data_IF_072863434831
#
_entry.id   IF_072863434831
#
_cell.length_a   1.000
_cell.length_b   1.000
_cell.length_c   1.000
_cell.angle_alpha   90.00
_cell.angle_beta   90.00
_cell.angle_gamma   90.00
#
_symmetry.space_group_name_H-M   'P 1'
#
loop_
_entity.id
_entity.type
_entity.pdbx_description
1 polymer ?
#
# COMPACT_ATOMS: atom_id res chain seq x y z
N UNK A 1 11.69 25.10 -16.23
CA UNK A 1 10.79 23.37 -16.53
C UNK A 1 10.02 23.20 -15.72
N UNK A 2 8.38 22.92 -16.53
CA UNK A 2 7.56 22.78 -15.98
C UNK A 2 7.42 21.35 -14.79
N UNK A 3 7.46 21.64 -13.57
CA UNK A 3 7.54 21.13 -12.28
C UNK A 3 6.04 20.83 -12.42
N UNK A 4 5.95 18.83 -12.17
CA UNK A 4 4.76 18.04 -12.65
C UNK A 4 4.37 17.90 -11.08
N UNK A 5 4.35 18.43 -9.92
CA UNK A 5 4.64 17.73 -8.17
C UNK A 5 3.55 16.58 -8.08
N UNK A 6 2.61 16.46 -8.77
CA UNK A 6 1.76 15.47 -8.61
C UNK A 6 2.09 14.07 -9.23
N UNK A 7 2.99 14.15 -10.73
CA UNK A 7 3.48 13.04 -11.42
C UNK A 7 4.65 12.64 -10.43
N UNK A 8 5.27 13.62 -9.62
CA UNK A 8 6.41 13.11 -8.96
C UNK A 8 5.99 12.42 -7.13
N UNK A 9 4.58 13.03 -6.94
CA UNK A 9 4.34 12.51 -5.73
C UNK A 9 3.81 10.94 -6.34
N UNK A 10 3.22 10.81 -7.00
CA UNK A 10 2.42 9.32 -7.62
C UNK A 10 3.96 8.50 -7.92
N UNK A 11 5.04 8.76 -8.48
CA UNK A 11 6.21 7.92 -8.52
C UNK A 11 6.59 7.80 -7.37
N UNK A 12 6.60 8.77 -6.19
CA UNK A 12 7.07 8.51 -5.06
C UNK A 12 6.65 7.15 -4.20
N UNK A 13 5.18 7.59 -4.32
CA UNK A 13 4.61 6.87 -3.48
C UNK A 13 3.88 5.51 -4.24
N UNK A 14 4.38 5.09 -5.16
CA UNK A 14 4.59 3.85 -5.94
C UNK A 14 5.53 2.93 -5.67
N UNK A 15 6.80 3.54 -5.39
CA UNK A 15 7.75 3.17 -5.39
C UNK A 15 8.15 1.59 -4.67
N UNK A 16 7.58 2.40 -3.20
CA UNK A 16 8.09 1.08 -1.64
C UNK A 16 6.91 -0.14 -2.44
N UNK A 17 5.97 -0.22 -2.72
CA UNK A 17 4.90 -0.73 -3.12
C UNK A 17 5.32 -1.76 -4.39
N UNK A 18 5.79 -1.18 -5.79
CA UNK A 18 6.74 -2.17 -6.39
C UNK A 18 7.66 -3.07 -6.19
N UNK A 19 8.70 -1.92 -5.04
CA UNK A 19 10.13 -3.02 -4.32
C UNK A 19 9.61 -3.94 -3.64
N UNK A 20 8.54 -4.00 -2.88
CA UNK A 20 8.36 -4.97 -1.33
C UNK A 20 7.15 -6.16 -2.44
N UNK A 21 6.39 -5.69 -3.64
CA UNK A 21 5.77 -6.81 -4.76
C UNK A 21 6.89 -7.47 -5.46
N UNK A 22 8.48 -6.99 -5.64
CA UNK A 22 9.18 -7.83 -6.17
C UNK A 22 9.39 -9.00 -5.97
N UNK A 23 9.38 -8.34 -4.28
CA UNK A 23 10.16 -9.59 -3.48
C UNK A 23 9.02 -10.38 -2.86
N UNK A 24 7.62 -10.46 -3.11
CA UNK A 24 6.44 -11.21 -3.20
C UNK A 24 6.35 -11.99 -4.06
N UNK A 25 6.56 -11.62 -5.19
CA UNK A 25 6.65 -12.32 -6.38
C UNK A 25 8.02 -13.19 -6.62
N UNK A 26 9.55 -12.93 -6.42
CA UNK A 26 10.23 -13.86 -5.71
C UNK A 26 10.14 -14.97 -5.64
N UNK A 27 9.42 -14.40 -3.79
CA UNK A 27 8.74 -15.82 -2.67
C UNK A 27 7.49 -16.46 -3.49
N UNK A 28 7.28 -16.09 -3.97
CA UNK A 28 5.93 -17.05 -5.21
C UNK A 28 6.75 -17.65 -5.90
N UNK A 29 7.86 -17.09 -6.77
CA UNK A 29 8.60 -18.44 -7.63
C UNK A 29 9.40 -19.21 -7.03
N UNK A 30 10.00 -19.14 -6.25
CA UNK A 30 9.99 -20.23 -5.27
C UNK A 30 9.34 -21.07 -4.97
N UNK A 31 8.54 -20.47 -4.12
CA UNK A 31 7.12 -21.65 -3.81
C UNK A 31 6.77 -22.42 -4.89
N UNK A 32 6.65 -21.92 -5.62
CA UNK A 32 5.72 -22.31 -7.12
C UNK A 32 6.63 -23.26 -7.63
N UNK A 33 7.86 -23.09 -8.48
CA UNK A 33 8.85 -23.60 -9.03
C UNK A 33 9.76 -24.55 -8.09
N UNK A 34 10.38 -24.41 -7.06
CA UNK A 34 11.24 -25.23 -6.42
C UNK A 34 10.35 -26.21 -5.42
N UNK A 35 9.39 -25.80 -4.99
CA UNK A 35 8.43 -26.72 -3.91
C UNK A 35 7.09 -26.75 -4.31
N UNK A 36 6.82 -27.18 -5.40
CA UNK A 36 5.54 -27.51 -6.03
C UNK A 36 4.45 -27.22 -5.51
N UNK A 37 4.25 -25.90 -4.61
CA UNK A 37 3.18 -25.54 -3.42
C UNK A 37 2.14 -24.99 -4.89
N UNK A 38 0.83 -25.57 -5.00
CA UNK A 38 -0.05 -25.14 -5.52
C UNK A 38 -1.06 -24.09 -5.20
N UNK A 39 -0.52 -22.49 -5.19
CA UNK A 39 -1.02 -21.31 -5.30
C UNK A 39 -1.56 -20.73 -6.01
N UNK A 40 -2.81 -20.28 -6.41
CA UNK A 40 -3.27 -19.83 -7.26
C UNK A 40 -3.27 -18.26 -7.43
N UNK A 41 -2.18 -17.98 -8.89
CA UNK A 41 -1.51 -16.85 -8.62
C UNK A 41 -2.85 -15.59 -9.30
N UNK A 42 -3.59 -15.63 -10.11
CA UNK A 42 -4.33 -15.10 -10.21
C UNK A 42 -5.23 -14.24 -9.14
N UNK A 43 -5.02 -14.80 -7.72
CA UNK A 43 -6.00 -14.42 -7.03
C UNK A 43 -5.03 -14.22 -5.97
N UNK A 44 -3.71 -14.45 -5.64
CA UNK A 44 -3.27 -14.15 -4.52
C UNK A 44 -2.42 -12.92 -4.67
N UNK A 45 -1.67 -12.94 -6.22
CA UNK A 45 -0.65 -11.80 -6.98
C UNK A 45 -0.96 -11.15 -7.53
N UNK A 46 -1.87 -11.15 -8.77
CA UNK A 46 -2.63 -10.27 -9.68
C UNK A 46 -3.02 -8.96 -9.21
N UNK A 47 -4.32 -8.89 -8.15
CA UNK A 47 -5.01 -8.52 -7.49
C UNK A 47 -3.82 -7.30 -7.27
N UNK A 48 -3.36 -7.39 -5.78
CA UNK A 48 -2.29 -6.87 -5.23
C UNK A 48 -1.53 -5.99 -5.69
N UNK A 49 -0.82 -6.59 -6.57
CA UNK A 49 0.26 -5.98 -7.37
C UNK A 49 -0.71 -4.71 -8.16
N UNK A 50 -1.74 -4.90 -8.72
CA UNK A 50 -2.62 -3.87 -9.31
C UNK A 50 -2.96 -2.95 -8.43
N UNK A 51 -3.41 -3.28 -7.32
CA UNK A 51 -4.14 -2.28 -6.42
C UNK A 51 -3.54 -1.24 -5.63
N UNK A 52 -2.41 -2.45 -5.06
CA UNK A 52 -1.43 -1.51 -3.61
C UNK A 52 -0.60 -0.64 -4.27
N UNK A 53 -0.05 -0.15 -5.37
CA UNK A 53 0.99 0.57 -5.51
C UNK A 53 -0.08 1.91 -6.45
N UNK A 54 -0.80 1.91 -6.90
CA UNK A 54 -1.79 2.90 -7.51
C UNK A 54 -2.79 3.66 -6.42
N UNK A 55 -3.10 2.58 -5.47
CA UNK A 55 -3.95 3.34 -4.06
C UNK A 55 -2.56 4.18 -3.30
N UNK A 56 -1.21 3.51 -3.29
CA UNK A 56 -0.13 4.55 -2.48
C UNK A 56 0.06 5.48 -3.32
N UNK A 57 0.43 5.51 -4.94
CA UNK A 57 0.44 6.68 -5.45
C UNK A 57 -0.29 7.61 -5.66
N UNK A 58 -1.58 7.18 -5.48
CA UNK A 58 -3.32 8.26 -5.28
C UNK A 58 -3.10 8.61 -4.20
N UNK A 59 -2.63 7.79 -2.76
CA UNK A 59 -2.76 8.72 -1.79
C UNK A 59 -1.80 9.76 -1.69
N UNK A 60 -0.17 9.83 -1.72
CA UNK A 60 0.50 10.60 -2.04
C UNK A 60 0.35 11.74 -2.86
N UNK A 61 0.11 11.74 -3.70
CA UNK A 61 -0.59 12.65 -4.60
C UNK A 61 -1.91 13.53 -3.72
N UNK A 62 -2.68 12.82 -3.09
CA UNK A 62 -3.54 13.45 -2.25
C UNK A 62 -3.27 14.26 -1.03
N UNK A 63 -1.85 13.43 -0.08
CA UNK A 63 -1.21 14.40 0.28
C UNK A 63 -0.44 15.61 -0.30
N UNK A 64 0.10 15.52 -1.17
CA UNK A 64 0.85 16.49 -1.46
C UNK A 64 -0.27 17.98 -1.99
N UNK A 65 -1.39 17.02 -2.23
CA UNK A 65 -2.26 18.04 -2.60
C UNK A 65 -3.10 19.04 -1.48
N UNK A 66 -3.35 18.41 -0.34
CA UNK A 66 -3.91 18.62 0.79
C UNK A 66 -2.88 19.49 1.62
N UNK A 67 -1.52 19.11 1.82
CA UNK A 67 -0.80 19.55 2.29
C UNK A 67 -0.26 21.61 2.42
N UNK A 68 -0.85 21.58 1.38
CA UNK A 68 -0.86 22.90 0.35
C UNK A 68 -2.14 23.63 1.54
N UNK A 69 -3.08 23.25 1.64
CA UNK A 69 -4.27 23.83 3.21
C UNK A 69 -4.15 23.31 4.38
N UNK A 70 -3.84 22.07 4.60
CA UNK A 70 -3.36 21.45 5.99
C UNK A 70 -2.00 21.09 6.31
N UNK A 71 -1.10 21.40 7.25
CA UNK A 71 -0.02 20.64 7.28
C UNK A 71 -0.16 20.17 8.43
N UNK A 72 -0.41 18.84 7.83
CA UNK A 72 -0.90 17.43 8.53
C UNK A 72 0.88 16.20 7.91
N UNK A 73 1.43 15.45 9.11
CA UNK A 73 2.66 14.45 9.31
C UNK A 73 2.10 13.48 8.05
N UNK A 74 2.99 13.11 7.24
CA UNK A 74 2.69 12.62 6.59
C UNK A 74 2.93 10.94 6.72
N UNK A 75 3.52 10.63 7.63
CA UNK A 75 3.35 9.33 7.99
C UNK A 75 1.94 9.19 9.00
N UNK A 76 1.51 10.17 9.42
CA UNK A 76 -0.40 9.69 9.85
C UNK A 76 -1.47 9.74 8.95
N UNK A 77 -0.91 10.70 7.41
CA UNK A 77 -1.52 10.69 6.55
C UNK A 77 -1.46 9.19 5.90
N UNK A 78 -0.54 8.59 5.77
CA UNK A 78 -0.25 7.20 5.29
C UNK A 78 -0.68 6.04 6.25
N UNK A 79 -0.75 6.24 7.49
CA UNK A 79 -1.35 5.79 8.61
C UNK A 79 -2.95 5.46 8.42
N UNK A 80 -3.63 6.44 8.04
CA UNK A 80 -5.03 5.96 7.23
C UNK A 80 -5.11 5.32 6.29
N UNK A 81 -4.26 4.97 5.17
CA UNK A 81 -4.39 4.17 4.14
C UNK A 81 -5.08 2.71 4.27
N UNK A 82 -4.51 2.14 5.22
CA UNK A 82 -5.15 0.85 5.57
C UNK A 82 -6.76 0.63 6.13
N UNK A 83 -6.88 2.19 7.25
CA UNK A 83 -8.01 2.21 7.31
C UNK A 83 -8.91 2.21 6.54
N UNK A 84 -9.11 2.78 5.32
CA UNK A 84 -9.68 2.92 4.01
C UNK A 84 -9.59 1.78 3.39
N UNK A 85 -8.43 0.85 3.26
CA UNK A 85 -8.31 0.39 1.84
C UNK A 85 -8.98 -1.47 2.33
N UNK A 86 -8.57 -1.87 4.04
CA UNK A 86 -9.24 -2.96 4.57
C UNK A 86 -10.64 -3.18 4.56
N UNK A 87 -11.56 -1.79 4.78
CA UNK A 87 -12.85 -2.05 4.84
C UNK A 87 -13.55 -1.92 3.49
N UNK A 88 -12.36 -1.51 2.71
CA UNK A 88 -12.95 -1.19 1.33
C UNK A 88 -13.02 -2.20 0.53
N UNK A 89 -11.75 -3.19 0.88
CA UNK A 89 -11.38 -4.52 0.38
C UNK A 89 -12.36 -5.71 1.13
N UNK A 90 -13.09 -5.90 2.29
CA UNK A 90 -13.85 -6.17 2.89
C UNK A 90 -15.50 -6.01 2.10
N UNK A 91 -15.96 -4.72 2.00
CA UNK A 91 -17.14 -5.14 1.16
C UNK A 91 -17.01 -5.49 -0.47
N UNK A 92 -16.08 -4.82 -0.73
CA UNK A 92 -15.74 -5.73 -2.41
C UNK A 92 -15.59 -7.28 -2.21
N UNK A 93 -14.78 -7.84 -1.26
CA UNK A 93 -14.94 -9.07 -1.04
C UNK A 93 -16.24 -9.74 -0.86
N UNK A 94 -17.26 -8.89 0.10
CA UNK A 94 -18.56 -9.11 0.52
C UNK A 94 -19.29 -8.65 -1.01
N UNK A 95 -19.49 -8.30 -1.67
CA UNK A 95 -20.48 -7.88 -2.87
C UNK A 95 -20.29 -9.13 -3.76
N UNK A 96 -18.95 -9.34 -3.94
CA UNK A 96 -18.36 -10.39 -5.02
C UNK A 96 -18.66 -11.67 -4.50
N UNK A 97 -19.24 -11.87 -3.36
CA UNK A 97 -18.94 -13.43 -2.82
C UNK A 97 -17.87 -13.84 -2.16
N UNK A 98 -17.15 -13.55 -2.04
CA UNK A 98 -15.66 -13.88 -1.99
C UNK A 98 -15.79 -14.30 -0.20
N UNK A 99 -15.04 -15.63 0.25
CA UNK A 99 -15.35 -15.71 1.44
C UNK A 99 -14.32 -15.18 2.65
N UNK A 100 -14.52 -13.97 3.54
CA UNK A 100 -13.70 -13.56 4.47
C UNK A 100 -13.73 -15.12 5.67
N UNK A 101 -12.45 -15.42 5.74
CA UNK A 101 -11.68 -16.54 6.85
C UNK A 101 -12.05 -15.94 8.07
N UNK A 102 -13.08 -16.36 9.06
CA UNK A 102 -12.97 -16.15 10.60
C UNK A 102 -11.78 -16.02 11.48
N UNK A 103 -10.55 -16.64 10.96
CA UNK A 103 -9.33 -16.61 11.84
C UNK A 103 -8.62 -15.32 11.64
N UNK A 104 -9.05 -14.59 10.15
CA UNK A 104 -8.53 -12.92 9.85
C UNK A 104 -9.26 -11.96 10.94
N UNK A 105 -10.58 -12.35 10.97
CA UNK A 105 -11.40 -11.36 11.97
C UNK A 105 -11.00 -11.23 13.18
N UNK A 106 -10.29 -12.57 13.79
CA UNK A 106 -9.83 -12.57 14.88
C UNK A 106 -8.79 -12.19 15.15
N UNK A 107 -7.79 -11.90 14.47
CA UNK A 107 -6.37 -11.69 14.37
C UNK A 107 -6.05 -9.85 14.24
N UNK A 108 -7.37 -9.32 13.30
CA UNK A 108 -7.55 -8.43 13.24
C UNK A 108 -7.35 -6.76 14.62
N UNK A 109 -7.98 -6.78 15.52
CA UNK A 109 -7.38 -6.44 16.81
C UNK A 109 -5.66 -6.07 17.05
N UNK A 110 -5.53 -7.02 17.00
CA UNK A 110 -3.88 -7.48 17.38
C UNK A 110 -3.01 -6.93 16.20
N UNK A 111 -3.57 -7.06 15.09
CA UNK A 111 -2.79 -6.91 13.64
C UNK A 111 -2.99 -5.75 13.05
N UNK A 112 -3.67 -4.73 13.32
CA UNK A 112 -4.42 -3.37 13.19
C UNK A 112 -3.33 -2.46 13.79
N UNK A 113 -2.98 -2.68 15.19
CA UNK A 113 -2.14 -1.41 15.97
C UNK A 113 -1.16 -1.42 15.56
N UNK A 114 -0.69 -2.86 14.90
CA UNK A 114 1.17 -3.32 14.65
C UNK A 114 1.08 -2.57 12.92
N UNK A 115 0.16 -3.03 12.48
CA UNK A 115 0.15 -2.42 10.82
C UNK A 115 0.16 -1.30 10.60
N UNK A 116 -0.91 -0.10 11.57
CA UNK A 116 -0.81 1.10 11.43
C UNK A 116 0.71 1.44 12.02
N UNK A 117 1.44 0.93 13.07
CA UNK A 117 2.64 1.49 13.08
C UNK A 117 3.44 1.43 12.26
N UNK A 118 3.52 0.17 11.79
CA UNK A 118 4.68 0.36 10.15
C UNK A 118 4.40 0.96 9.16
N UNK A 119 2.97 1.11 8.97
CA UNK A 119 2.49 2.42 7.91
C UNK A 119 2.96 3.41 8.55
N UNK A 120 2.84 4.06 9.51
CA UNK A 120 3.44 5.14 9.98
C UNK A 120 4.97 5.56 9.50
N UNK A 121 5.46 4.79 10.21
CA UNK A 121 6.78 4.75 9.73
C UNK A 121 7.09 4.46 8.73
N UNK A 122 6.77 3.47 7.23
CA UNK A 122 7.23 3.50 6.34
C UNK A 122 6.96 5.34 5.65
N UNK A 123 5.49 5.48 5.71
CA UNK A 123 5.28 6.93 5.35
C UNK A 123 6.15 8.22 5.36
N UNK A 124 6.69 7.98 6.91
CA UNK A 124 7.36 8.68 7.98
C UNK A 124 8.90 9.03 7.39
N UNK A 125 9.50 8.17 7.28
CA UNK A 125 10.54 7.90 6.50
C UNK A 125 11.11 7.26 5.39
N UNK A 126 10.29 6.61 4.93
CA UNK A 126 10.82 5.82 3.37
C UNK A 126 10.22 6.99 2.44
N UNK A 127 8.66 6.69 2.32
CA UNK A 127 7.88 8.06 1.10
C UNK A 127 7.89 9.40 1.84
N UNK A 128 8.28 9.89 2.93
CA UNK A 128 8.57 11.50 3.33
C UNK A 128 9.79 11.66 2.58
N UNK A 129 11.16 10.60 3.07
CA UNK A 129 12.60 10.84 2.32
C UNK A 129 12.26 11.05 0.64
N UNK A 130 11.70 10.17 -0.17
CA UNK A 130 11.43 10.20 -1.81
C UNK A 130 10.53 11.39 -1.96
N UNK A 131 9.63 12.10 -1.03
CA UNK A 131 9.06 13.18 -1.36
C UNK A 131 10.14 14.97 -1.11
N UNK A 132 11.19 14.10 -0.29
CA UNK A 132 12.22 15.22 0.02
C UNK A 132 12.82 15.21 -0.80
N UNK A 133 13.71 14.25 -1.66
CA UNK A 133 14.59 13.96 -2.70
C UNK A 133 13.91 14.36 -4.03
N UNK A 134 12.65 14.34 -4.42
CA UNK A 134 11.89 15.24 -5.31
C UNK A 134 11.62 16.51 -4.89
N UNK A 135 11.94 17.56 -3.80
CA UNK A 135 11.62 18.23 -3.74
C UNK A 135 9.82 18.71 -3.63
N UNK A 136 9.31 17.87 -2.96
CA UNK A 136 8.08 17.89 -3.28
C UNK A 136 7.42 17.28 -1.83
N UNK A 137 8.39 17.01 -0.82
CA UNK A 137 8.17 17.18 0.62
C UNK A 137 7.93 18.39 1.34
#
# INVERSE_FOLDING_TARGET
>A
MKTHPYIRAYMAGITLPTLFLLVILTAFVIARYVYDVDVPVERVVVFPMAAVPNSWGAWNILYVWLRKRVSWPIGLHGALLPLLLVPAGYLVARAVGVPFPLTAAQLFPVVLPLGLVAYYLLWKYLVGSLNDLLGIG
#
